data_IF_419727758189
#
_entry.id   IF_419727758189
#
_cell.length_a   1.000
_cell.length_b   1.000
_cell.length_c   1.000
_cell.angle_alpha   90.00
_cell.angle_beta   90.00
_cell.angle_gamma   90.00
#
_symmetry.space_group_name_H-M   'P 1'
#
loop_
_entity.id
_entity.type
_entity.pdbx_description
1 polymer ?
#
# COMPACT_ATOMS: atom_id res chain seq x y z
N UNK A 1 3.12 4.95 -10.09
CA UNK A 1 2.05 4.52 -10.50
C UNK A 1 1.24 5.76 -10.48
N UNK A 2 0.54 6.25 -9.53
CA UNK A 2 -0.13 8.00 -9.56
C UNK A 2 0.40 9.18 -10.36
N UNK A 3 1.97 9.06 -10.06
CA UNK A 3 2.38 10.25 -11.16
C UNK A 3 2.65 10.30 -12.62
N UNK A 4 2.86 8.97 -13.00
CA UNK A 4 1.81 8.56 -14.20
C UNK A 4 1.29 9.34 -14.76
N UNK A 5 -0.29 8.92 -14.34
CA UNK A 5 -1.57 9.03 -14.18
C UNK A 5 -1.73 10.43 -14.10
N UNK A 6 -0.85 11.25 -13.12
CA UNK A 6 -1.03 12.88 -13.35
C UNK A 6 -0.77 13.18 -14.60
N UNK A 7 0.49 12.78 -14.83
CA UNK A 7 1.15 13.53 -15.98
C UNK A 7 0.72 13.38 -17.44
N UNK A 8 0.00 12.15 -17.28
CA UNK A 8 -1.14 11.80 -18.62
C UNK A 8 -2.71 12.79 -18.20
N UNK A 9 -3.42 12.92 -17.35
CA UNK A 9 -4.10 14.11 -17.03
C UNK A 9 -3.44 15.23 -16.84
N UNK A 10 -2.19 15.93 -17.47
CA UNK A 10 -1.95 17.06 -17.45
C UNK A 10 -1.84 17.27 -19.10
N UNK A 11 -1.05 16.23 -19.89
CA UNK A 11 -1.47 15.93 -21.28
C UNK A 11 -2.96 16.24 -21.82
N UNK A 12 -4.04 15.60 -21.52
CA UNK A 12 -5.12 15.65 -21.56
C UNK A 12 -5.45 16.59 -22.07
N UNK A 13 -5.44 17.58 -20.57
CA UNK A 13 -6.07 19.12 -20.14
C UNK A 13 -4.94 19.67 -21.46
N UNK A 14 -4.01 19.68 -21.59
CA UNK A 14 -3.45 20.47 -22.23
C UNK A 14 -3.66 20.29 -23.70
N UNK A 15 -3.68 18.85 -24.35
CA UNK A 15 -4.78 18.55 -25.69
C UNK A 15 -5.93 19.47 -25.41
N UNK A 16 -6.83 19.08 -25.19
CA UNK A 16 -8.31 19.67 -24.91
C UNK A 16 -8.30 20.90 -24.94
N UNK A 17 -7.07 21.63 -24.25
CA UNK A 17 -7.29 23.01 -24.06
C UNK A 17 -7.00 23.64 -25.96
N UNK A 18 -5.78 22.93 -26.46
CA UNK A 18 -5.16 23.34 -27.80
C UNK A 18 -6.49 22.89 -28.93
N UNK A 19 -6.93 21.77 -28.62
CA UNK A 19 -8.05 21.72 -30.15
C UNK A 19 -9.28 22.64 -29.67
N UNK A 20 -9.67 23.42 -28.77
CA UNK A 20 -10.36 24.09 -28.12
C UNK A 20 -10.00 25.74 -28.68
N UNK A 21 -9.13 25.97 -28.78
CA UNK A 21 -8.43 27.16 -29.51
C UNK A 21 -8.60 26.96 -30.80
N UNK A 22 -8.15 25.77 -31.41
CA UNK A 22 -8.28 25.44 -33.00
C UNK A 22 -9.08 25.84 -33.06
N UNK A 23 -10.57 25.15 -32.75
CA UNK A 23 -12.32 25.21 -33.12
C UNK A 23 -12.47 26.54 -33.01
N UNK A 24 -11.94 27.35 -32.31
CA UNK A 24 -12.46 28.47 -32.44
C UNK A 24 -11.79 29.60 -33.21
N UNK A 25 -11.10 29.29 -34.16
CA UNK A 25 -10.24 29.75 -35.24
C UNK A 25 -10.78 29.31 -36.49
N UNK A 26 -11.33 27.88 -36.30
CA UNK A 26 -11.70 27.41 -37.70
C UNK A 26 -13.17 27.57 -37.87
N UNK A 27 -13.94 28.19 -39.07
CA UNK A 27 -15.23 28.50 -39.58
C UNK A 27 -16.18 27.09 -40.33
N UNK A 28 -15.26 26.43 -40.39
CA UNK A 28 -16.06 24.93 -41.43
C UNK A 28 -16.30 24.32 -40.31
N UNK A 29 -16.79 23.07 -40.73
CA UNK A 29 -17.58 21.53 -40.53
C UNK A 29 -16.51 21.14 -38.98
N UNK A 30 -15.40 21.30 -39.67
CA UNK A 30 -14.37 20.72 -38.95
C UNK A 30 -14.44 21.18 -37.30
N UNK A 31 -14.83 22.38 -37.19
CA UNK A 31 -14.95 23.55 -35.92
C UNK A 31 -15.49 22.12 -34.63
N UNK A 32 -17.02 21.52 -35.36
CA UNK A 32 -17.64 20.64 -34.21
C UNK A 32 -17.09 19.05 -33.80
N UNK A 33 -16.38 18.79 -35.03
CA UNK A 33 -15.24 17.63 -34.69
C UNK A 33 -14.20 17.80 -33.27
N UNK A 34 -13.40 19.26 -33.98
CA UNK A 34 -12.48 19.29 -32.71
C UNK A 34 -12.56 19.74 -31.81
N UNK A 35 -14.11 20.33 -31.43
CA UNK A 35 -14.52 20.41 -30.00
C UNK A 35 -14.79 19.10 -29.08
N UNK A 36 -15.40 18.32 -30.36
CA UNK A 36 -15.66 16.72 -29.63
C UNK A 36 -14.54 16.23 -29.53
N UNK A 37 -14.19 16.49 -29.63
CA UNK A 37 -12.34 15.46 -29.38
C UNK A 37 -11.53 16.41 -28.31
N UNK A 38 -11.76 17.71 -28.11
CA UNK A 38 -11.91 18.25 -26.97
C UNK A 38 -12.16 17.92 -25.71
N UNK A 39 -13.70 17.67 -25.90
CA UNK A 39 -14.72 16.96 -24.48
C UNK A 39 -14.26 15.46 -24.32
N UNK A 40 -14.06 14.69 -25.45
CA UNK A 40 -13.22 13.40 -25.00
C UNK A 40 -12.02 13.47 -23.91
N UNK A 41 -10.98 14.46 -24.25
CA UNK A 41 -9.84 14.53 -23.73
C UNK A 41 -10.54 14.82 -22.33
N UNK A 42 -11.15 15.91 -22.12
CA UNK A 42 -11.59 16.10 -20.54
C UNK A 42 -12.21 14.94 -19.79
N UNK A 43 -13.27 14.33 -20.88
CA UNK A 43 -13.60 13.17 -20.09
C UNK A 43 -12.44 11.67 -19.71
N UNK A 44 -11.41 11.69 -20.65
CA UNK A 44 -10.31 10.80 -20.28
C UNK A 44 -9.63 11.32 -18.94
N UNK A 45 -9.66 12.47 -19.08
CA UNK A 45 -8.44 13.44 -17.85
C UNK A 45 -9.00 12.75 -16.84
N UNK A 46 -10.84 13.10 -16.46
CA UNK A 46 -11.39 12.21 -15.41
C UNK A 46 -11.36 10.90 -14.76
N UNK A 47 -11.43 10.54 -15.79
CA UNK A 47 -11.03 8.51 -15.27
C UNK A 47 -9.32 8.59 -15.18
N UNK A 48 -8.42 9.26 -15.91
CA UNK A 48 -6.88 9.27 -15.57
C UNK A 48 -6.89 9.31 -14.02
N UNK A 49 -7.61 10.46 -13.45
CA UNK A 49 -8.02 10.82 -12.22
C UNK A 49 -8.09 10.07 -10.90
N UNK A 50 -9.10 9.41 -11.53
CA UNK A 50 -9.52 8.57 -10.94
C UNK A 50 -9.29 7.02 -10.78
N UNK A 51 -8.25 6.32 -11.64
CA UNK A 51 -7.53 5.47 -11.66
C UNK A 51 -6.45 5.68 -10.37
N UNK A 52 -6.29 6.97 -10.87
CA UNK A 52 -4.71 7.37 -9.83
C UNK A 52 -5.33 7.37 -8.62
N UNK A 53 -6.56 7.67 -8.20
CA UNK A 53 -6.91 7.71 -6.75
C UNK A 53 -7.25 6.34 -6.66
N UNK A 54 -7.95 5.62 -6.95
CA UNK A 54 -8.28 3.95 -6.77
C UNK A 54 -7.02 3.38 -6.73
N UNK A 55 -5.54 3.74 -7.26
CA UNK A 55 -4.34 2.98 -6.92
C UNK A 55 -4.09 2.97 -5.89
N UNK A 56 -4.53 4.58 -5.65
CA UNK A 56 -3.63 4.98 -4.15
C UNK A 56 -4.44 4.57 -3.21
N UNK A 57 -5.54 4.33 -3.14
CA UNK A 57 -6.45 3.72 -1.90
C UNK A 57 -6.15 2.38 -2.23
N UNK A 58 -6.39 1.48 -3.36
CA UNK A 58 -6.38 0.30 -3.15
C UNK A 58 -4.93 -0.48 -2.68
N UNK A 59 -3.84 0.29 -3.57
CA UNK A 59 -2.25 -0.30 -2.92
C UNK A 59 -1.22 0.48 -2.85
N UNK A 60 -1.51 1.98 -2.41
CA UNK A 60 -0.88 3.15 -1.65
C UNK A 60 -1.05 2.53 -0.29
N UNK A 61 -1.94 2.35 0.41
CA UNK A 61 -2.63 2.65 1.62
C UNK A 61 -2.59 0.94 2.60
N UNK A 62 -2.79 -0.08 1.72
CA UNK A 62 -2.62 -1.01 2.20
C UNK A 62 -0.75 -1.53 2.35
N UNK A 63 -0.01 -0.95 1.38
CA UNK A 63 1.40 -1.13 1.52
C UNK A 63 1.63 -0.30 2.75
N UNK A 64 1.91 0.74 3.36
CA UNK A 64 1.70 2.41 3.97
C UNK A 64 0.81 0.98 5.41
N UNK A 65 0.13 0.53 5.20
CA UNK A 65 -0.87 -0.26 7.07
C UNK A 65 0.26 -0.96 6.92
N UNK A 66 0.15 -2.40 6.23
CA UNK A 66 1.64 -3.39 6.27
C UNK A 66 2.92 -2.99 6.73
N UNK A 67 3.30 -1.92 6.00
CA UNK A 67 4.96 -1.30 6.64
C UNK A 67 5.27 -0.70 7.87
N UNK A 68 4.36 -0.29 8.53
CA UNK A 68 4.10 0.42 9.79
C UNK A 68 3.55 -1.14 11.07
N UNK A 69 2.84 -2.15 10.40
CA UNK A 69 2.88 -2.91 11.04
C UNK A 69 4.49 -4.39 11.02
N UNK A 70 4.79 -4.18 9.78
CA UNK A 70 6.14 -5.29 9.76
C UNK A 70 7.37 -4.08 10.90
N UNK A 71 7.02 -2.97 10.93
CA UNK A 71 8.39 -2.01 11.85
C UNK A 71 7.78 -2.48 13.58
N UNK A 72 6.37 -2.61 13.81
CA UNK A 72 5.80 -3.24 14.95
C UNK A 72 6.36 -4.08 15.66
N UNK A 73 6.66 -5.26 14.53
CA UNK A 73 7.11 -6.78 14.59
C UNK A 73 8.49 -6.67 14.84
N UNK A 74 8.83 -5.97 13.81
CA UNK A 74 10.45 -5.90 14.35
C UNK A 74 10.93 -5.43 15.65
N UNK A 75 9.88 -4.52 16.39
CA UNK A 75 10.46 -3.65 17.23
C UNK A 75 9.80 -4.89 18.92
N UNK A 76 8.61 -5.83 18.15
CA UNK A 76 8.75 -7.04 19.39
C UNK A 76 9.57 -7.73 19.18
N UNK A 77 10.52 -8.18 18.07
CA UNK A 77 11.20 -9.28 17.99
C UNK A 77 12.44 -8.54 18.91
N UNK A 78 12.85 -7.42 18.66
CA UNK A 78 13.99 -6.36 19.20
C UNK A 78 13.49 -6.82 20.60
N UNK A 79 12.40 -6.15 21.51
CA UNK A 79 12.45 -6.48 22.81
C UNK A 79 12.47 -8.31 23.71
N UNK A 80 12.20 -8.88 22.51
CA UNK A 80 12.30 -10.40 23.02
C UNK A 80 13.39 -10.40 22.82
N UNK A 81 14.53 -10.34 21.94
CA UNK A 81 15.90 -10.28 21.73
C UNK A 81 16.59 -9.76 23.12
N UNK A 82 15.81 -8.72 23.70
CA UNK A 82 16.88 -8.42 24.70
C UNK A 82 16.37 -8.82 26.08
N UNK A 83 14.85 -9.22 25.89
CA UNK A 83 14.64 -10.14 27.78
C UNK A 83 15.67 -11.63 27.21
N UNK A 84 15.86 -12.22 26.20
CA UNK A 84 17.08 -13.09 25.94
C UNK A 84 17.81 -12.94 26.32
N UNK A 85 18.51 -11.65 26.38
CA UNK A 85 20.48 -11.32 26.70
C UNK A 85 20.02 -11.18 28.11
N UNK A 86 18.79 -10.81 29.16
CA UNK A 86 18.66 -10.16 30.17
C UNK A 86 18.34 -11.35 30.77
N UNK A 87 18.05 -12.24 30.80
CA UNK A 87 18.07 -13.76 31.06
C UNK A 87 19.01 -14.57 30.80
N UNK A 88 19.95 -14.87 29.48
CA UNK A 88 21.83 -15.57 29.33
C UNK A 88 22.01 -14.97 30.61
N UNK A 89 22.07 -13.52 30.91
CA UNK A 89 22.61 -12.65 31.88
C UNK A 89 22.65 -13.08 33.44
N UNK A 90 21.55 -13.43 33.46
CA UNK A 90 21.28 -13.78 34.46
C UNK A 90 20.75 -15.01 35.10
N UNK A 91 21.07 -16.04 34.13
CA UNK A 91 21.37 -17.76 34.26
C UNK A 91 23.13 -17.46 34.83
N UNK A 92 23.95 -16.81 33.96
CA UNK A 92 25.31 -17.10 34.50
C UNK A 92 25.44 -16.25 35.66
N UNK A 93 24.56 -15.22 35.98
CA UNK A 93 24.70 -14.98 37.83
C UNK A 93 24.58 -15.85 38.91
N UNK A 94 23.59 -16.69 38.15
CA UNK A 94 22.86 -17.84 39.04
C UNK A 94 24.13 -18.54 39.36
N UNK A 95 24.61 -19.00 37.94
CA UNK A 95 26.00 -19.94 38.31
C UNK A 95 27.12 -19.57 39.20
N UNK A 96 27.42 -18.01 38.87
CA UNK A 96 28.65 -17.74 39.95
C UNK A 96 28.25 -17.52 41.32
N UNK A 97 26.84 -17.26 41.73
CA UNK A 97 25.89 -17.41 42.93
C UNK A 97 26.11 -18.72 43.80
N UNK A 98 26.23 -19.81 42.79
CA UNK A 98 25.73 -21.01 43.29
C UNK A 98 27.13 -21.74 43.38
N UNK A 99 28.49 -21.18 42.47
CA UNK A 99 29.82 -21.44 42.67
C UNK A 99 30.31 -21.19 43.84
N UNK A 100 29.89 -19.72 44.54
CA UNK A 100 30.01 -19.51 45.41
C UNK A 100 29.58 -19.25 46.84
N UNK A 101 28.71 -20.04 46.68
CA UNK A 101 27.36 -20.88 47.88
C UNK A 101 26.60 -19.48 48.64
N UNK A 102 26.96 -18.16 48.01
CA UNK A 102 26.20 -16.95 48.61
C UNK A 102 25.03 -16.02 47.22
N UNK A 103 23.98 -15.92 48.62
CA UNK A 103 23.26 -15.07 47.85
C UNK A 103 21.99 -15.72 46.37
N UNK A 104 22.45 -17.28 46.82
CA UNK A 104 21.68 -18.24 45.74
C UNK A 104 20.49 -18.13 45.21
N UNK A 105 19.46 -17.86 46.67
CA UNK A 105 17.98 -17.97 46.56
C UNK A 105 17.82 -16.08 45.63
N UNK A 106 18.11 -15.12 46.01
CA UNK A 106 17.63 -14.13 45.29
C UNK A 106 18.50 -14.32 43.80
N UNK A 107 19.48 -14.67 43.40
CA UNK A 107 19.77 -14.82 41.93
C UNK A 107 19.16 -15.72 41.28
N UNK A 108 18.51 -16.89 42.21
CA UNK A 108 17.34 -17.80 41.17
C UNK A 108 16.15 -17.17 40.96
N UNK A 109 15.74 -16.34 42.13
CA UNK A 109 14.49 -15.23 41.92
C UNK A 109 14.76 -14.48 40.81
N UNK A 110 15.45 -13.65 40.86
CA UNK A 110 15.60 -12.96 39.60
C UNK A 110 15.81 -13.98 37.86
N UNK A 111 16.65 -14.85 37.91
CA UNK A 111 16.93 -15.54 36.58
C UNK A 111 15.04 -16.20 36.91
N UNK A 112 14.19 -16.38 37.36
CA UNK A 112 13.13 -16.65 36.99
C UNK A 112 12.59 -16.11 36.76
N UNK A 113 12.43 -14.96 37.20
CA UNK A 113 11.67 -13.49 36.44
C UNK A 113 11.99 -13.29 34.66
N UNK A 114 13.38 -12.90 34.96
CA UNK A 114 13.85 -13.00 33.07
C UNK A 114 13.59 -13.75 32.57
N UNK A 115 13.37 -15.40 32.71
CA UNK A 115 12.83 -16.80 32.58
C UNK A 115 11.02 -16.13 31.94
N UNK A 116 10.55 -15.90 33.13
CA UNK A 116 9.04 -15.73 32.40
C UNK A 116 9.01 -14.29 31.50
N UNK A 117 9.59 -13.24 31.85
CA UNK A 117 9.77 -12.68 31.36
C UNK A 117 9.65 -13.05 29.53
N UNK A 118 10.83 -13.34 29.48
CA UNK A 118 11.43 -14.14 27.96
C UNK A 118 10.44 -15.02 27.15
N UNK A 119 9.49 -15.90 28.00
CA UNK A 119 8.82 -16.83 27.69
C UNK A 119 7.30 -15.73 27.01
N UNK A 120 6.99 -15.09 27.86
CA UNK A 120 5.77 -14.33 27.98
C UNK A 120 6.36 -13.41 26.15
N UNK A 121 7.11 -12.83 26.20
CA UNK A 121 7.50 -12.33 25.29
C UNK A 121 7.63 -13.34 23.40
N UNK A 122 7.83 -14.55 23.65
CA UNK A 122 8.17 -15.66 22.85
C UNK A 122 6.90 -16.23 22.57
N UNK A 123 6.14 -16.43 23.16
CA UNK A 123 4.76 -16.87 23.03
C UNK A 123 3.91 -15.60 21.97
N UNK A 124 3.99 -14.51 22.92
CA UNK A 124 3.03 -13.65 22.46
C UNK A 124 3.65 -12.95 20.69
N UNK A 125 4.96 -13.00 20.58
CA UNK A 125 5.11 -12.87 19.15
C UNK A 125 5.33 -13.90 18.13
N UNK A 126 5.03 -15.10 18.84
CA UNK A 126 4.85 -16.42 18.04
C UNK A 126 3.51 -16.23 17.33
N UNK A 127 2.38 -15.81 18.42
CA UNK A 127 1.32 -15.80 17.95
C UNK A 127 1.05 -14.56 17.10
N UNK A 128 1.68 -13.35 17.61
CA UNK A 128 1.58 -12.21 16.46
C UNK A 128 1.82 -12.38 14.63
N UNK A 129 3.49 -13.03 15.11
CA UNK A 129 3.47 -13.39 13.19
C UNK A 129 3.10 -14.47 12.73
N UNK A 130 2.18 -15.68 13.48
CA UNK A 130 1.48 -16.18 12.75
C UNK A 130 -0.07 -15.32 12.41
N UNK A 131 -0.58 -14.38 13.48
CA UNK A 131 -1.80 -13.81 12.71
C UNK A 131 -1.41 -12.90 11.61
N UNK A 132 -0.49 -12.09 11.99
CA UNK A 132 0.49 -11.38 10.81
C UNK A 132 0.64 -11.76 9.74
N UNK A 133 1.31 -13.21 9.38
CA UNK A 133 1.28 -13.48 8.46
C UNK A 133 0.28 -13.88 7.59
N UNK A 134 -0.64 -14.43 8.00
CA UNK A 134 -2.01 -14.98 7.62
C UNK A 134 -2.91 -13.94 7.17
N UNK A 135 -3.16 -12.56 7.97
CA UNK A 135 -4.02 -11.62 7.90
C UNK A 135 -3.06 -10.91 6.61
N UNK A 136 -2.10 -10.67 6.74
CA UNK A 136 -1.10 -10.07 5.36
C UNK A 136 -1.89 -10.23 3.53
N UNK A 137 -1.40 -12.06 4.15
CA UNK A 137 -1.72 -12.75 2.51
C UNK A 137 -3.09 -12.58 2.06
N UNK A 138 -4.05 -12.58 2.95
CA UNK A 138 -5.66 -12.84 2.94
C UNK A 138 -5.80 -11.40 2.15
N UNK A 139 -5.07 -9.97 3.15
CA UNK A 139 -5.34 -9.17 2.90
C UNK A 139 -4.93 -8.17 1.31
N UNK A 140 -3.64 -8.61 1.38
CA UNK A 140 -2.81 -8.70 -0.52
C UNK A 140 -3.96 -9.57 -1.77
N UNK A 141 -3.90 -10.44 -0.97
CA UNK A 141 -4.94 -11.01 -2.13
C UNK A 141 -6.21 -10.68 -2.85
N UNK A 142 -6.63 -10.05 -1.69
CA UNK A 142 -7.98 -9.54 -2.22
C UNK A 142 -7.96 -8.42 -2.63
N UNK A 143 -7.22 -7.11 -1.87
CA UNK A 143 -7.19 -6.47 -2.53
C UNK A 143 -6.13 -6.19 -4.09
N UNK A 144 -5.66 -7.35 -4.66
CA UNK A 144 -4.91 -7.52 -5.54
C UNK A 144 -6.01 -7.38 -6.63
N UNK A 145 -7.20 -8.59 -5.99
CA UNK A 145 -8.16 -8.92 -6.95
C UNK A 145 -9.07 -7.79 -7.18
N UNK A 146 -9.61 -7.10 -6.20
CA UNK A 146 -10.63 -5.73 -6.44
C UNK A 146 -9.65 -4.70 -7.53
N UNK A 147 -8.12 -4.37 -7.73
CA UNK A 147 -7.57 -3.28 -8.13
C UNK A 147 -7.63 -3.59 -9.21
N UNK A 148 -7.58 -5.39 -9.94
CA UNK A 148 -7.63 -5.84 -11.00
C UNK A 148 -8.60 -5.91 -11.39
N UNK A 149 -9.66 -5.94 -10.86
CA UNK A 149 -11.41 -5.40 -11.14
C UNK A 149 -11.68 -4.13 -11.80
N UNK A 150 -11.00 -2.87 -11.21
CA UNK A 150 -11.27 -1.94 -11.05
C UNK A 150 -10.20 -1.34 -12.47
N UNK A 151 -9.23 -2.27 -12.93
CA UNK A 151 -8.12 -1.44 -13.98
C UNK A 151 -9.17 -2.42 -14.96
N UNK A 152 -9.89 -3.32 -15.03
CA UNK A 152 -10.68 -3.59 -15.90
C UNK A 152 -11.89 -2.50 -16.11
N UNK A 153 -12.36 -2.39 -14.95
CA UNK A 153 -13.54 -1.18 -15.41
C UNK A 153 -13.05 -0.06 -15.91
N UNK A 154 -11.62 0.43 -15.66
CA UNK A 154 -11.77 2.13 -16.01
C UNK A 154 -11.14 1.36 -17.29
N UNK A 155 -10.39 0.15 -17.81
CA UNK A 155 -10.18 -0.18 -19.52
C UNK A 155 -11.61 -0.15 -20.29
N UNK A 156 -12.72 -0.58 -19.55
CA UNK A 156 -14.07 -0.54 -20.48
C UNK A 156 -14.25 0.85 -20.61
N UNK A 157 -14.60 1.47 -19.91
CA UNK A 157 -15.16 3.34 -19.63
C UNK A 157 -13.94 3.65 -20.33
N UNK A 158 -13.02 3.87 -20.68
CA UNK A 158 -12.00 4.23 -21.48
C UNK A 158 -12.49 3.86 -23.21
N UNK A 159 -12.50 2.77 -23.57
CA UNK A 159 -12.94 1.94 -24.92
C UNK A 159 -14.14 2.75 -25.38
N UNK A 160 -14.93 2.79 -24.20
CA UNK A 160 -16.58 3.17 -24.41
C UNK A 160 -16.47 4.53 -24.87
N UNK A 161 -15.99 5.15 -24.42
CA UNK A 161 -15.64 6.85 -24.60
C UNK A 161 -15.16 7.18 -25.92
N UNK A 162 -14.14 6.35 -26.00
CA UNK A 162 -13.08 6.45 -27.37
C UNK A 162 -14.55 5.87 -28.74
N UNK A 163 -14.76 4.46 -28.55
CA UNK A 163 -15.95 4.46 -29.81
C UNK A 163 -16.77 5.14 -29.70
N UNK A 164 -17.31 5.69 -28.65
CA UNK A 164 -18.42 6.95 -29.14
C UNK A 164 -17.96 8.19 -29.69
N UNK A 165 -16.47 8.72 -29.83
CA UNK A 165 -16.07 9.32 -30.26
C UNK A 165 -15.83 9.18 -31.66
N UNK A 166 -15.31 7.72 -31.88
CA UNK A 166 -15.21 7.56 -33.66
C UNK A 166 -16.39 7.28 -34.30
N UNK A 167 -17.43 6.78 -33.39
CA UNK A 167 -18.47 6.93 -34.16
C UNK A 167 -19.24 8.07 -34.54
N UNK A 168 -19.33 9.27 -34.06
CA UNK A 168 -19.42 10.57 -34.24
C UNK A 168 -18.67 10.93 -35.55
N UNK A 169 -17.68 10.08 -36.16
CA UNK A 169 -17.02 10.30 -37.06
C UNK A 169 -17.22 9.32 -38.47
N UNK A 170 -17.96 8.58 -38.32
CA UNK A 170 -18.16 7.30 -38.98
C UNK A 170 -19.58 7.65 -39.85
N UNK A 171 -20.56 8.58 -38.83
CA UNK A 171 -21.71 8.88 -39.12
C UNK A 171 -22.14 10.36 -39.92
N UNK A 172 -21.20 10.81 -40.48
CA UNK A 172 -20.89 12.32 -41.84
C UNK A 172 -20.11 11.62 -42.89
#
# INVERSE_FOLDING_TARGET
MTRSHKNVADDYIQTAACLHSLALEEPTVIKKYLLKVAELFEKLRKIESRVSSDEDLKVTELLRYYMLNIEAAKDLLYRRTKALIDYENSNKALDKARLKSKDVKLAEAHQQECCQKFEQLSESAKEELNNFKRKRVAAFRKNLIEMSELEIKHARNNVTLLQSCIDLFKNN
#
